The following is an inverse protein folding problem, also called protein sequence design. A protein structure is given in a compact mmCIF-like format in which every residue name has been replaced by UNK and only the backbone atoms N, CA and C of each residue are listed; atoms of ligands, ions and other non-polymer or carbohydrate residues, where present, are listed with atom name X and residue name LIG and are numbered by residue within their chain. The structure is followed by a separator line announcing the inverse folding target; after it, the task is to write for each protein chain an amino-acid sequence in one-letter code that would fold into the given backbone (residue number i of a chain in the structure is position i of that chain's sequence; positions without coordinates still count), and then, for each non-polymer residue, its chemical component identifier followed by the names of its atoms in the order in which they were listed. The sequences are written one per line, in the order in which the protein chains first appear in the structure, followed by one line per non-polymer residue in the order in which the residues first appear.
data_IF_149301830416
#
_entry.id   IF_149301830416
#
_cell.length_a   1.000
_cell.length_b   1.000
_cell.length_c   1.000
_cell.angle_alpha   90.00
_cell.angle_beta   90.00
_cell.angle_gamma   90.00
#
_symmetry.space_group_name_H-M   'P 1'
#
loop_
_entity.id
_entity.type
_entity.pdbx_description
1 polymer ?
#
# COMPACT_ATOMS: atom_id res chain seq x y z
N UNK A 1 -19.23 -16.58 -15.10
CA UNK A 1 -17.63 -16.29 -15.36
C UNK A 1 -17.35 -15.83 -14.00
N UNK A 2 -16.49 -16.27 -13.33
CA UNK A 2 -15.89 -15.68 -12.23
C UNK A 2 -15.23 -14.80 -12.78
N UNK A 3 -15.05 -13.52 -11.76
CA UNK A 3 -14.99 -11.92 -12.00
C UNK A 3 -13.27 -12.83 -11.44
N UNK A 4 -12.46 -12.25 -12.75
CA UNK A 4 -11.13 -12.53 -13.18
C UNK A 4 -10.33 -11.16 -12.16
N UNK A 5 -10.45 -11.47 -11.24
CA UNK A 5 -9.87 -10.31 -10.04
C UNK A 5 -8.53 -9.84 -10.60
N UNK A 6 -8.81 -8.42 -11.49
CA UNK A 6 -7.60 -7.85 -12.46
C UNK A 6 -6.11 -7.47 -11.64
N UNK A 7 -6.19 -7.72 -10.35
CA UNK A 7 -5.33 -7.15 -9.38
C UNK A 7 -4.69 -8.47 -8.07
N UNK A 8 -3.22 -7.87 -7.84
CA UNK A 8 -2.54 -9.29 -7.25
C UNK A 8 -1.85 -8.89 -5.63
N UNK A 9 -2.24 -9.63 -5.05
CA UNK A 9 -1.68 -9.30 -3.38
C UNK A 9 -0.30 -10.65 -3.37
N UNK A 10 0.95 -10.13 -2.87
CA UNK A 10 1.36 -11.11 -2.24
C UNK A 10 2.41 -10.33 -1.06
N UNK A 11 3.14 -11.33 -0.49
CA UNK A 11 3.99 -10.63 0.39
C UNK A 11 5.05 -11.14 0.30
N UNK A 12 5.96 -10.33 0.19
CA UNK A 12 7.77 -10.48 -0.01
C UNK A 12 8.48 -10.17 0.88
N UNK A 13 9.05 -10.81 1.79
CA UNK A 13 10.20 -10.53 2.70
C UNK A 13 9.91 -9.87 3.53
N UNK A 14 8.38 -9.33 4.44
CA UNK A 14 7.27 -8.85 5.14
C UNK A 14 7.00 -7.49 4.74
N UNK A 15 7.29 -7.39 3.03
CA UNK A 15 6.79 -5.85 2.95
C UNK A 15 4.98 -6.73 2.00
N UNK A 16 4.27 -6.32 2.11
CA UNK A 16 2.70 -6.77 1.26
C UNK A 16 2.62 -5.95 0.03
N UNK A 17 2.72 -6.35 -0.95
CA UNK A 17 3.04 -5.98 -2.71
C UNK A 17 1.62 -5.85 -2.85
N UNK A 18 0.95 -4.77 -3.28
CA UNK A 18 -0.56 -4.66 -4.20
C UNK A 18 -0.38 -3.98 -5.29
N UNK A 19 -1.01 -4.96 -6.73
CA UNK A 19 -0.35 -4.61 -7.90
C UNK A 19 -2.19 -4.06 -8.57
N UNK A 20 -2.19 -3.41 -9.25
CA UNK A 20 -3.35 -2.49 -10.24
C UNK A 20 -2.71 -2.48 -11.52
N UNK A 21 -2.91 -3.57 -12.52
CA UNK A 21 -2.34 -4.02 -14.03
C UNK A 21 -2.96 -2.35 -14.87
N UNK A 22 -2.57 -2.80 -15.74
CA UNK A 22 -3.27 -1.98 -16.76
C UNK A 22 -4.85 -2.18 -17.03
N UNK A 23 -5.82 -0.72 -16.83
CA UNK A 23 -6.90 -1.03 -17.17
C UNK A 23 -7.99 -1.99 -16.21
N UNK A 24 -6.94 -2.33 -14.80
CA UNK A 24 -7.91 -1.90 -13.93
C UNK A 24 -8.51 -1.09 -13.67
N UNK A 25 -9.69 -1.62 -12.67
CA UNK A 25 -10.64 -0.38 -12.63
C UNK A 25 -11.82 -1.05 -10.83
N UNK A 26 -10.94 -0.16 -9.98
CA UNK A 26 -12.05 -1.01 -8.39
C UNK A 26 -13.42 -0.47 -8.78
N UNK A 27 -14.14 -1.68 -8.90
CA UNK A 27 -15.69 -1.43 -8.49
C UNK A 27 -15.77 -0.97 -7.19
N UNK A 28 -16.71 -1.00 -6.16
CA UNK A 28 -17.49 -0.90 -4.84
C UNK A 28 -17.37 -2.57 -4.70
N UNK A 29 -17.57 -3.49 -5.33
CA UNK A 29 -17.12 -5.32 -4.58
C UNK A 29 -15.44 -5.33 -4.82
N UNK A 30 -14.81 -4.89 -6.09
CA UNK A 30 -13.06 -5.33 -5.99
C UNK A 30 -12.81 -3.99 -4.73
N UNK A 31 -13.64 -3.45 -4.80
CA UNK A 31 -12.57 -2.47 -3.03
C UNK A 31 -13.17 -3.25 -1.62
N UNK A 32 -14.35 -3.56 -1.72
CA UNK A 32 -14.87 -4.64 -0.36
C UNK A 32 -13.81 -6.06 -0.75
N UNK A 33 -13.16 -6.46 -1.90
CA UNK A 33 -12.50 -7.63 -1.86
C UNK A 33 -11.02 -7.36 -1.43
N UNK A 34 -10.78 -6.22 -1.75
CA UNK A 34 -9.09 -6.06 -1.87
C UNK A 34 -8.71 -5.42 -0.23
N UNK A 35 -10.17 -4.49 0.43
CA UNK A 35 -10.37 -4.75 1.75
C UNK A 35 -10.43 -6.00 2.60
N UNK A 36 -10.73 -6.97 2.66
CA UNK A 36 -11.35 -8.01 2.73
C UNK A 36 -9.94 -9.14 3.10
N UNK A 37 -9.31 -9.50 1.86
CA UNK A 37 -8.07 -9.59 1.58
C UNK A 37 -6.89 -8.97 2.34
N UNK A 38 -6.90 -8.14 2.43
CA UNK A 38 -5.73 -6.94 3.15
C UNK A 38 -5.88 -7.61 4.20
N UNK A 39 -6.94 -7.84 4.70
CA UNK A 39 -7.30 -8.10 6.44
C UNK A 39 -6.63 -9.34 6.62
N UNK A 40 -6.76 -10.26 5.52
CA UNK A 40 -6.21 -11.73 5.72
C UNK A 40 -4.66 -11.36 5.70
N UNK A 41 -4.12 -10.70 5.03
CA UNK A 41 -2.39 -10.35 4.78
C UNK A 41 -1.60 -9.78 5.20
N UNK A 42 -2.53 -8.93 6.35
CA UNK A 42 -1.75 -8.36 6.85
C UNK A 42 -1.77 -8.77 8.23
N UNK A 43 -1.14 -10.40 9.07
CA UNK A 43 -0.75 -10.38 10.24
C UNK A 43 -0.14 -9.55 10.96
N UNK A 44 -1.15 -9.28 12.03
CA UNK A 44 0.00 -7.76 12.76
C UNK A 44 1.59 -8.09 13.55
N UNK A 45 2.20 -8.82 12.88
CA UNK A 45 3.52 -9.41 13.00
C UNK A 45 4.23 -9.64 11.79
N UNK A 46 3.58 -9.69 10.89
CA UNK A 46 4.21 -10.20 9.31
C UNK A 46 4.98 -9.24 7.94
N UNK A 47 4.20 -7.86 8.56
CA UNK A 47 4.14 -6.73 7.19
C UNK A 47 4.62 -5.19 7.87
N UNK A 48 5.69 -5.62 7.30
CA UNK A 48 6.24 -3.96 8.20
C UNK A 48 6.66 -3.03 7.49
N UNK A 49 5.90 -3.26 6.05
CA UNK A 49 5.66 -2.05 4.48
C UNK A 49 4.95 -2.37 4.05
N UNK A 50 4.14 -1.75 3.17
CA UNK A 50 3.60 -1.43 2.08
C UNK A 50 3.95 -1.12 0.78
N UNK A 51 3.56 -1.81 -0.62
CA UNK A 51 4.40 -1.29 -1.55
C UNK A 51 2.68 -1.39 -2.75
N UNK A 52 2.20 -0.46 -2.88
CA UNK A 52 1.11 -0.25 -3.88
C UNK A 52 1.50 0.35 -5.43
N UNK A 53 1.35 -0.61 -6.43
CA UNK A 53 1.49 -0.24 -7.53
C UNK A 53 0.87 -0.28 -8.40
N UNK A 54 0.26 0.64 -9.27
CA UNK A 54 -0.41 1.36 -9.89
C UNK A 54 -0.08 1.79 -10.91
N UNK A 55 -0.37 0.70 -12.22
CA UNK A 55 -0.45 0.51 -13.68
C UNK A 55 -1.61 1.26 -14.62
N UNK A 56 -2.88 1.11 -14.11
CA UNK A 56 -3.64 1.60 -14.69
C UNK A 56 -3.76 3.00 -15.06
N UNK A 57 -3.98 3.64 -15.97
CA UNK A 57 -4.41 4.51 -16.67
C UNK A 57 -5.77 5.39 -16.47
N UNK A 58 -6.75 4.41 -15.79
CA UNK A 58 -8.25 4.71 -15.11
C UNK A 58 -8.54 5.71 -14.37
N UNK A 59 -9.05 6.56 -14.35
CA UNK A 59 -9.46 7.32 -13.00
C UNK A 59 -9.43 6.57 -11.84
N UNK A 60 -8.79 6.84 -10.63
CA UNK A 60 -9.15 6.17 -9.67
C UNK A 60 -10.85 6.69 -9.28
N UNK A 61 -11.81 5.99 -9.31
CA UNK A 61 -13.20 5.99 -8.93
C UNK A 61 -13.20 6.16 -7.34
N UNK A 62 -14.37 6.66 -6.54
CA UNK A 62 -14.51 6.88 -5.29
C UNK A 62 -14.40 5.79 -4.32
N UNK A 63 -14.78 4.88 -4.93
CA UNK A 63 -14.82 3.72 -4.22
C UNK A 63 -13.40 2.87 -4.21
N UNK A 64 -13.03 2.75 -5.31
CA UNK A 64 -11.34 2.52 -5.14
C UNK A 64 -9.80 3.44 -4.27
N UNK A 65 -10.78 4.76 -4.17
CA UNK A 65 -9.94 5.86 -3.61
C UNK A 65 -10.13 5.70 -1.77
N UNK A 66 -11.41 5.21 -1.82
CA UNK A 66 -12.08 4.40 0.33
C UNK A 66 -11.18 3.44 0.00
N UNK A 67 -11.81 2.26 -0.55
CA UNK A 67 -11.12 1.14 0.04
C UNK A 67 -9.63 1.32 0.07
N UNK A 68 -8.29 1.58 -0.82
CA UNK A 68 -7.15 2.50 -0.28
C UNK A 68 -6.70 3.12 0.99
N UNK A 69 -7.88 3.94 0.94
CA UNK A 69 -7.54 4.79 2.61
C UNK A 69 -7.77 3.80 3.60
N UNK A 70 -9.04 3.02 3.82
CA UNK A 70 -8.91 2.07 4.68
C UNK A 70 -8.30 0.98 4.81
N UNK A 71 -7.53 0.50 3.33
CA UNK A 71 -6.68 -0.69 3.63
C UNK A 71 -5.20 -0.07 4.29
N UNK A 72 -4.89 1.19 3.97
CA UNK A 72 -3.61 1.94 4.87
C UNK A 72 -3.93 2.27 6.28
N UNK A 73 -5.42 2.73 6.73
CA UNK A 73 -5.55 2.98 7.90
C UNK A 73 -5.16 1.50 8.99
N UNK A 74 -5.83 0.22 7.92
CA UNK A 74 -5.80 -0.98 8.71
C UNK A 74 -4.00 -1.79 8.60
N UNK A 75 -3.67 -1.28 7.83
CA UNK A 75 -2.16 -1.54 7.74
C UNK A 75 -1.31 -1.10 8.96
N UNK A 76 -1.56 0.58 9.42
CA UNK A 76 -0.99 1.46 9.98
C UNK A 76 -1.33 1.00 11.42
N UNK A 77 -2.89 0.45 11.90
CA UNK A 77 -3.05 -0.47 12.84
C UNK A 77 -2.33 -1.55 12.84
N UNK A 78 -2.07 -2.19 12.26
CA UNK A 78 -1.49 -3.47 12.28
C UNK A 78 -0.10 -2.58 12.72
N UNK A 79 1.18 -1.91 12.68
CA UNK A 79 2.31 -2.22 12.78
C UNK A 79 3.09 -2.09 11.55
N UNK A 80 2.16 -1.52 10.27
CA UNK A 80 2.79 -0.92 8.99
C UNK A 80 3.28 0.57 9.30
N UNK A 81 4.46 0.85 9.01
CA UNK A 81 5.10 1.69 9.45
C UNK A 81 5.32 2.87 7.93
N UNK A 82 5.56 1.72 6.71
CA UNK A 82 5.99 2.57 5.68
C UNK A 82 5.26 1.97 4.72
N UNK A 83 4.67 3.35 3.60
CA UNK A 83 4.04 2.89 2.44
C UNK A 83 4.75 3.12 1.17
N UNK A 84 5.34 2.32 0.31
CA UNK A 84 5.60 3.28 -0.93
C UNK A 84 4.13 2.77 -1.80
N UNK A 85 4.16 3.77 -2.93
CA UNK A 85 3.38 3.87 -4.11
C UNK A 85 4.35 3.89 -5.39
N UNK A 86 4.04 3.39 -6.24
CA UNK A 86 4.64 3.30 -7.62
C UNK A 86 3.14 3.66 -8.58
N UNK A 87 3.79 4.58 -9.45
CA UNK A 87 2.32 5.00 -10.73
C UNK A 87 3.01 5.67 -11.47
N UNK A 88 2.14 6.51 -12.53
CA UNK A 88 2.62 7.24 -13.66
C UNK A 88 2.57 8.63 -13.13
N UNK A 89 3.78 9.58 -13.34
CA UNK A 89 3.45 10.64 -13.18
C UNK A 89 2.22 11.56 -12.16
N UNK A 90 1.19 11.74 -12.80
CA UNK A 90 0.28 12.57 -12.04
C UNK A 90 -0.19 11.78 -11.13
N UNK A 91 -0.62 10.24 -11.17
CA UNK A 91 -1.01 9.72 -10.61
C UNK A 91 -0.21 9.44 -9.25
N UNK A 92 0.94 9.49 -9.31
CA UNK A 92 1.80 9.65 -8.34
C UNK A 92 1.67 10.13 -6.93
N UNK A 93 1.25 11.32 -7.10
CA UNK A 93 1.12 12.74 -6.49
C UNK A 93 -0.13 12.20 -5.33
N UNK A 94 -1.39 12.13 -6.38
CA UNK A 94 -2.29 11.97 -6.04
C UNK A 94 -2.41 10.42 -4.94
N UNK A 95 -1.98 9.15 -5.58
CA UNK A 95 -1.85 8.10 -4.29
C UNK A 95 -1.03 8.58 -3.40
N UNK A 96 0.16 8.87 -3.56
CA UNK A 96 0.56 9.00 -2.10
C UNK A 96 -0.15 10.25 -0.98
N UNK A 97 -0.92 11.31 -1.73
CA UNK A 97 -1.88 11.92 -0.63
C UNK A 97 -3.40 10.70 -0.52
N UNK A 98 -3.28 10.08 -0.86
CA UNK A 98 -4.43 8.91 -1.00
C UNK A 98 -4.33 8.72 0.89
N UNK A 99 -3.40 8.02 0.32
CA UNK A 99 -2.37 7.19 1.79
C UNK A 99 -1.29 7.25 2.58
N UNK A 100 -1.68 8.79 2.38
CA UNK A 100 -0.74 9.94 3.56
C UNK A 100 -0.93 9.73 5.13
N UNK A 101 -0.77 8.63 5.85
CA UNK A 101 -1.08 8.58 7.31
C UNK A 101 0.21 9.29 8.31
N UNK A 102 -0.67 10.11 9.05
CA UNK A 102 0.44 10.63 10.22
C UNK A 102 0.69 9.86 10.61
N UNK A 103 2.46 9.70 10.97
CA UNK A 103 3.49 8.93 11.95
C UNK A 103 3.70 8.08 10.85
N UNK A 104 3.59 7.78 9.42
CA UNK A 104 4.08 7.00 8.69
C UNK A 104 4.54 7.57 7.71
N UNK A 105 6.06 6.60 7.46
CA UNK A 105 6.32 7.26 6.03
C UNK A 105 6.20 6.75 4.78
N UNK A 106 5.36 7.67 3.95
CA UNK A 106 4.88 7.55 2.60
C UNK A 106 6.25 7.93 1.19
N UNK A 107 6.26 7.40 0.17
CA UNK A 107 7.01 7.40 -0.90
C UNK A 107 6.84 7.18 -2.46
N UNK A 108 6.87 7.99 -3.00
CA UNK A 108 6.47 7.85 -4.62
C UNK A 108 7.72 7.63 -5.32
N UNK A 109 6.88 6.20 -6.05
CA UNK A 109 8.34 5.61 -6.74
C UNK A 109 7.74 5.53 -8.22
N UNK A 110 8.91 5.77 -9.53
CA UNK A 110 8.53 5.44 -10.97
C UNK A 110 8.62 3.88 -11.04
N UNK A 111 9.31 3.56 -10.41
CA UNK A 111 9.86 1.86 -10.20
C UNK A 111 9.63 1.12 -9.18
N UNK A 112 9.13 -0.14 -9.40
CA UNK A 112 8.62 -1.31 -8.29
C UNK A 112 10.09 -1.68 -8.00
N UNK A 113 11.12 -1.93 -8.22
CA UNK A 113 12.34 -2.31 -7.81
C UNK A 113 12.79 -1.45 -6.88
N UNK A 114 12.92 0.15 -7.14
CA UNK A 114 13.23 1.12 -6.15
C UNK A 114 12.49 0.99 -5.31
N UNK A 115 11.28 0.90 -5.37
CA UNK A 115 9.85 1.14 -4.05
C UNK A 115 9.95 0.00 -3.41
N UNK A 116 10.12 -1.26 -4.00
CA UNK A 116 10.69 -2.57 -2.90
C UNK A 116 12.23 -2.12 -1.97
N UNK A 117 12.49 -1.94 -2.71
CA UNK A 117 14.22 -1.54 -2.07
C UNK A 117 13.71 -0.49 -0.60
N UNK A 118 13.28 0.18 -0.84
CA UNK A 118 13.15 1.35 -0.06
C UNK A 118 12.22 1.05 1.06
N UNK A 119 11.01 -0.14 0.50
CA UNK A 119 10.02 -0.56 1.78
C UNK A 119 10.67 -1.02 2.72
N UNK A 120 11.86 -2.48 2.21
CA UNK A 120 12.46 -3.68 2.84
C UNK A 120 14.07 -2.42 3.90
N UNK A 121 14.00 -1.47 3.42
CA UNK A 121 15.02 -0.64 4.07
C UNK A 121 14.34 0.13 5.41
N UNK A 122 14.64 -0.36 6.61
CA UNK A 122 13.89 0.15 7.88
C UNK A 122 14.14 1.90 7.31
N UNK A 123 12.84 2.48 8.06
CA UNK A 123 13.17 3.95 8.42
C UNK A 123 14.04 3.65 9.84
N UNK A 124 15.14 4.81 10.27
CA UNK A 124 15.59 4.68 11.28
C UNK A 124 14.75 4.85 12.13
N UNK A 125 14.83 4.33 13.04
CA UNK A 125 13.50 4.07 14.50
C UNK A 125 14.17 5.64 15.00
N UNK A 126 13.13 6.21 15.51
CA UNK A 126 13.60 7.54 16.16
C UNK A 126 13.56 6.51 17.21
N UNK A 127 15.56 6.97 17.63
CA UNK A 127 15.91 6.34 18.96
C UNK A 127 15.71 6.56 19.82
N UNK A 128 15.31 5.32 20.56
CA UNK A 128 14.47 5.50 21.86
C UNK A 128 15.83 6.12 22.84
N UNK A 129 14.64 7.14 23.14
CA UNK A 129 15.77 8.02 24.25
C UNK A 129 15.59 6.89 25.70
N UNK A 130 16.97 6.33 25.73
CA UNK A 130 16.94 5.57 27.21
C UNK A 130 17.37 6.63 28.08
N UNK A 131 16.17 6.80 28.68
CA UNK A 131 16.31 7.67 29.97
C UNK A 131 16.79 6.50 31.18
N UNK A 132 17.92 6.41 30.97
CA UNK A 132 18.61 6.26 31.78
C UNK A 132 18.92 7.39 33.19
N UNK A 133 18.62 7.73 34.07
CA UNK A 133 18.88 8.06 35.82
C UNK A 133 17.15 8.33 36.66
#
# INVERSE_FOLDING_TARGET
MEPTERWLLRVEDDVLVVEFPHGTGLSPADGESLLDRWRVATDPNAVNAVVIVVRTSRPCSDAGRRALRESAQIAVARGVDRFAVVGERSKRRFLKRTIDVEGVDTEAFNDDDAALRWAKCPSAAPSSVETSS
#
